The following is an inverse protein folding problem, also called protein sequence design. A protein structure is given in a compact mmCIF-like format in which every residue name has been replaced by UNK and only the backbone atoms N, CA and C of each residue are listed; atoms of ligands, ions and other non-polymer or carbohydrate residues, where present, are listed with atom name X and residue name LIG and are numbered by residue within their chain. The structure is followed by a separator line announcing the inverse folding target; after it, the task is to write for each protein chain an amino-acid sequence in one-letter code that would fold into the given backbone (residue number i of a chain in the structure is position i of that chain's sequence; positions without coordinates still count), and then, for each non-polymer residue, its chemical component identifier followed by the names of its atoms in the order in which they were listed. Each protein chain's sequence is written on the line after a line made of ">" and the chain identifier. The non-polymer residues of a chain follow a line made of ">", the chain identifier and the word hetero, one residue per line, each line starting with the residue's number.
data_IF_360420870455
#
_entry.id   IF_360420870455
#
_cell.length_a   1.000
_cell.length_b   1.000
_cell.length_c   1.000
_cell.angle_alpha   90.00
_cell.angle_beta   90.00
_cell.angle_gamma   90.00
#
_symmetry.space_group_name_H-M   'P 1'
#
loop_
_entity.id
_entity.type
_entity.pdbx_description
1 polymer ?
#
# COMPACT_ATOMS: atom_id res chain seq x y z
N UNK A 1 -10.27 -9.85 -4.74
CA UNK A 1 -11.51 -10.38 -3.78
C UNK A 1 -11.22 -11.40 -3.15
N UNK A 2 -10.68 -11.58 -1.92
CA UNK A 2 -10.59 -12.37 -0.89
C UNK A 2 -10.96 -11.94 0.54
N UNK A 3 -12.06 -12.21 1.30
CA UNK A 3 -12.50 -12.30 2.17
C UNK A 3 -10.93 -12.19 3.30
N UNK A 4 -10.85 -11.55 4.15
CA UNK A 4 -10.01 -11.77 5.57
C UNK A 4 -9.89 -11.22 6.21
N UNK A 5 -10.43 -11.77 7.79
CA UNK A 5 -10.48 -10.65 9.07
C UNK A 5 -9.07 -10.17 9.36
N UNK A 6 -8.60 -11.04 9.14
CA UNK A 6 -6.80 -10.91 9.69
C UNK A 6 -6.17 -9.62 8.93
N UNK A 7 -6.38 -9.19 7.61
CA UNK A 7 -6.33 -8.14 6.91
C UNK A 7 -6.95 -7.03 6.01
N UNK A 8 -8.68 -7.70 6.77
CA UNK A 8 -9.36 -6.34 6.66
C UNK A 8 -9.28 -6.04 5.32
N UNK A 9 -10.06 -4.54 5.82
CA UNK A 9 -9.82 -3.35 4.31
C UNK A 9 -8.73 -3.21 3.59
N UNK A 10 -8.14 -3.69 2.76
CA UNK A 10 -6.72 -3.65 2.08
C UNK A 10 -6.43 -3.60 0.59
N UNK A 11 -5.48 -3.41 -0.12
CA UNK A 11 -5.26 -3.75 -1.34
C UNK A 11 -3.64 -3.82 -1.57
N UNK A 12 -3.49 -4.69 -1.86
CA UNK A 12 -1.77 -4.44 -2.00
C UNK A 12 -0.81 -5.13 -3.23
N UNK A 13 0.27 -4.24 -3.77
CA UNK A 13 0.45 -4.81 -4.85
C UNK A 13 2.13 -6.37 -4.35
N UNK A 14 2.22 -7.32 -4.86
CA UNK A 14 3.20 -8.24 -4.56
C UNK A 14 4.36 -8.21 -5.55
N UNK A 15 5.47 -8.59 -5.01
CA UNK A 15 6.67 -9.15 -6.31
C UNK A 15 5.76 -9.71 -7.69
N UNK A 16 6.54 -9.38 -8.68
CA UNK A 16 5.71 -9.91 -10.08
C UNK A 16 4.43 -9.77 -10.61
N UNK A 17 4.15 -8.61 -9.80
CA UNK A 17 2.87 -7.92 -10.56
C UNK A 17 1.68 -8.23 -10.40
N UNK A 18 1.63 -9.37 -9.63
CA UNK A 18 0.05 -9.50 -8.29
C UNK A 18 -0.27 -8.17 -7.49
N UNK A 19 -1.26 -7.75 -7.99
CA UNK A 19 -2.52 -7.14 -7.22
C UNK A 19 -3.39 -7.76 -6.12
N UNK A 20 -3.68 -7.76 -5.26
CA UNK A 20 -4.48 -8.18 -3.78
C UNK A 20 -5.31 -7.51 -3.94
N UNK A 21 -6.64 -7.36 -3.66
CA UNK A 21 -7.91 -6.72 -3.64
C UNK A 21 -8.82 -7.18 -2.42
N UNK A 22 -8.95 -6.64 -1.01
CA UNK A 22 -10.08 -7.46 -0.08
C UNK A 22 -11.42 -6.91 -0.54
N UNK A 23 -12.44 -8.19 -0.13
CA UNK A 23 -13.53 -7.78 -0.19
C UNK A 23 -14.12 -6.57 0.61
N UNK A 24 -13.53 -6.20 1.57
CA UNK A 24 -13.90 -5.37 2.35
C UNK A 24 -13.53 -3.59 1.77
N UNK A 25 -12.60 -3.87 1.43
CA UNK A 25 -12.16 -2.68 0.58
C UNK A 25 -12.85 -2.26 -0.25
N UNK A 26 -13.55 -2.85 -1.35
CA UNK A 26 -14.44 -3.03 -2.46
C UNK A 26 -15.40 -2.24 -1.44
N UNK A 27 -16.12 -2.82 -0.29
CA UNK A 27 -17.04 -2.34 -0.37
C UNK A 27 -16.85 -0.76 0.42
N UNK A 28 -16.06 -0.55 0.69
CA UNK A 28 -15.62 0.93 1.55
C UNK A 28 -15.16 2.00 0.40
N UNK A 29 -14.93 1.29 -0.86
CA UNK A 29 -14.52 2.34 -2.09
C UNK A 29 -16.47 2.31 -2.64
N UNK A 30 -17.38 1.61 -2.34
CA UNK A 30 -18.67 2.19 -2.71
C UNK A 30 -18.77 2.38 -4.13
N UNK A 31 -18.08 2.62 -4.78
CA UNK A 31 -17.90 2.65 -6.33
C UNK A 31 -16.97 2.07 -7.05
N UNK A 32 -17.36 1.55 -8.28
CA UNK A 32 -16.50 1.05 -10.00
C UNK A 32 -15.23 2.29 -9.52
N UNK A 33 -15.55 3.35 -9.61
CA UNK A 33 -14.22 4.55 -9.67
C UNK A 33 -13.34 4.43 -8.75
N UNK A 34 -13.76 3.99 -7.30
CA UNK A 34 -12.71 4.09 -6.19
C UNK A 34 -12.04 2.70 -6.28
N UNK A 35 -12.77 1.83 -6.51
CA UNK A 35 -11.80 0.40 -6.95
C UNK A 35 -11.00 0.90 -7.62
N UNK A 36 -10.80 1.48 -9.10
CA UNK A 36 -9.86 1.88 -10.63
C UNK A 36 -9.12 2.43 -9.81
N UNK A 37 -9.59 3.41 -8.97
CA UNK A 37 -7.98 4.71 -8.13
C UNK A 37 -7.50 3.91 -7.14
N UNK A 38 -8.23 2.85 -6.23
CA UNK A 38 -6.93 1.22 -5.64
C UNK A 38 -5.89 0.71 -6.64
N UNK A 39 -7.12 0.04 -7.70
CA UNK A 39 -6.15 -0.51 -8.79
C UNK A 39 -4.90 0.57 -9.35
N UNK A 40 -5.43 1.59 -10.14
CA UNK A 40 -4.21 2.15 -10.75
C UNK A 40 -2.86 2.94 -9.51
N UNK A 41 -3.43 2.84 -7.95
CA UNK A 41 -2.33 3.49 -7.36
C UNK A 41 -1.28 2.22 -7.41
N UNK A 42 -2.06 0.28 -6.81
CA UNK A 42 -1.08 -0.42 -6.54
C UNK A 42 -0.46 -1.14 -7.97
N UNK A 43 -1.22 0.05 -9.59
CA UNK A 43 -0.20 -0.54 -10.43
C UNK A 43 0.69 0.56 -10.51
N UNK A 44 0.85 1.98 -10.16
CA UNK A 44 1.95 2.58 -9.55
C UNK A 44 3.02 1.86 -9.06
N UNK A 45 2.92 1.46 -7.90
CA UNK A 45 3.34 0.57 -6.84
C UNK A 45 4.36 -0.36 -8.14
N UNK A 46 3.66 -1.19 -8.80
CA UNK A 46 4.18 -3.08 -9.38
C UNK A 46 5.17 -1.56 -10.53
N UNK A 47 4.64 -0.64 -10.95
CA UNK A 47 5.29 0.36 -12.60
C UNK A 47 7.14 0.73 -11.74
N UNK A 48 6.94 0.80 -10.26
CA UNK A 48 7.96 1.68 -9.55
C UNK A 48 8.79 0.62 -8.85
N UNK A 49 8.60 -0.79 -9.61
CA UNK A 49 8.72 -1.87 -8.06
C UNK A 49 8.99 -1.99 -7.02
N UNK A 50 8.22 -0.91 -5.97
CA UNK A 50 8.15 -0.95 -4.88
C UNK A 50 8.01 -2.10 -3.60
N UNK A 51 7.53 -3.03 -4.16
CA UNK A 51 7.53 -4.70 -3.54
C UNK A 51 8.72 -4.90 -3.62
N UNK A 52 9.36 -5.01 -4.84
CA UNK A 52 10.51 -5.29 -4.64
C UNK A 52 12.26 -4.69 -3.98
N UNK A 53 12.09 -2.94 -4.36
CA UNK A 53 12.95 -2.44 -3.37
C UNK A 53 12.59 -2.32 -1.65
N UNK A 54 11.19 -2.64 -1.60
CA UNK A 54 11.38 -2.76 -0.43
C UNK A 54 11.28 -4.11 0.10
N UNK A 55 11.35 -5.33 -0.26
CA UNK A 55 11.92 -6.53 -0.09
C UNK A 55 13.64 -6.59 0.24
N UNK A 56 14.26 -6.21 -0.93
CA UNK A 56 15.67 -6.20 -1.23
C UNK A 56 16.42 -5.04 0.24
N UNK A 57 15.54 -3.88 0.53
CA UNK A 57 15.57 -3.39 1.88
C UNK A 57 15.91 -3.85 2.91
N UNK A 58 14.56 -4.79 3.14
CA UNK A 58 14.68 -5.34 4.46
C UNK A 58 15.48 -6.69 4.77
N UNK A 59 15.91 -7.29 3.51
CA UNK A 59 16.88 -8.66 3.74
C UNK A 59 18.02 -7.82 3.76
N UNK A 60 18.28 -6.39 3.18
CA UNK A 60 19.53 -5.66 3.93
C UNK A 60 20.11 -5.36 4.97
N UNK A 61 18.50 -4.93 5.43
CA UNK A 61 19.05 -4.56 6.87
C UNK A 61 18.67 -5.81 7.96
N UNK A 62 18.25 -6.98 7.52
CA UNK A 62 18.49 -8.39 8.29
C UNK A 62 19.77 -8.73 8.45
N UNK A 63 20.47 -8.58 7.19
CA UNK A 63 22.01 -9.09 6.88
C UNK A 63 22.78 -8.43 7.98
N UNK A 64 22.70 -6.57 7.89
CA UNK A 64 23.74 -5.89 8.80
C UNK A 64 23.30 -6.59 9.88
N UNK A 65 22.37 -6.35 10.84
CA UNK A 65 21.84 -7.00 12.13
C UNK A 65 22.66 -8.21 12.13
N UNK A 66 22.39 -9.02 11.06
CA UNK A 66 22.78 -10.66 11.16
C UNK A 66 24.65 -10.12 11.34
N UNK A 67 25.22 -9.48 10.78
CA UNK A 67 26.98 -9.27 10.56
C UNK A 67 27.67 -8.54 11.65
N UNK A 68 26.55 -7.49 12.74
CA UNK A 68 26.74 -7.34 13.57
C UNK A 68 26.92 -8.12 14.98
N UNK A 69 25.76 -8.89 14.96
CA UNK A 69 25.21 -9.70 15.82
C UNK A 69 26.41 -11.30 15.86
N UNK A 70 27.15 -11.13 14.95
CA UNK A 70 27.45 -12.45 14.45
C UNK A 70 26.48 -13.69 14.69
N UNK A 71 25.26 -13.25 14.35
CA UNK A 71 24.47 -14.50 14.62
C UNK A 71 23.47 -14.43 13.06
N UNK A 72 24.50 -15.86 12.61
CA UNK A 72 23.14 -15.85 11.22
C UNK A 72 22.45 -16.88 11.65
N UNK A 73 21.83 -17.89 12.98
CA UNK A 73 20.98 -17.97 12.83
C UNK A 73 19.13 -17.75 12.90
N UNK A 74 19.58 -16.60 13.69
CA UNK A 74 18.62 -14.99 13.38
C UNK A 74 18.50 -14.79 12.04
N UNK A 75 19.13 -14.64 11.44
CA UNK A 75 19.10 -14.38 9.66
C UNK A 75 18.18 -15.60 8.98
N UNK A 76 18.39 -16.92 9.29
CA UNK A 76 17.70 -17.79 8.80
C UNK A 76 15.99 -17.70 9.40
N UNK A 77 16.05 -17.94 9.92
CA UNK A 77 14.94 -17.99 11.19
C UNK A 77 14.09 -16.76 10.56
N UNK A 78 14.18 -15.64 9.94
CA UNK A 78 13.74 -14.26 9.99
C UNK A 78 13.33 -14.16 8.33
N UNK A 79 14.40 -14.94 7.46
CA UNK A 79 13.61 -15.02 6.17
C UNK A 79 12.77 -15.89 6.40
N UNK A 80 12.40 -16.78 7.00
CA UNK A 80 11.54 -18.02 7.10
C UNK A 80 10.34 -16.99 7.15
N UNK A 81 10.21 -16.03 8.01
CA UNK A 81 9.03 -15.64 8.49
C UNK A 81 8.41 -13.83 7.36
N UNK A 82 9.68 -13.72 6.96
CA UNK A 82 9.64 -12.30 6.13
C UNK A 82 8.27 -12.44 5.35
N UNK A 83 8.23 -13.04 4.51
CA UNK A 83 6.55 -13.66 3.46
C UNK A 83 5.27 -12.85 4.16
N UNK A 84 5.16 -13.17 5.61
CA UNK A 84 4.09 -12.80 5.94
C UNK A 84 4.13 -11.03 6.49
N UNK A 85 5.40 -10.68 6.98
CA UNK A 85 5.58 -9.63 7.34
C UNK A 85 5.66 -8.45 6.25
N UNK A 86 6.03 -8.97 4.91
CA UNK A 86 5.48 -7.79 3.88
C UNK A 86 4.54 -7.63 3.41
N UNK A 87 3.37 -7.88 4.18
CA UNK A 87 1.87 -7.95 3.55
C UNK A 87 1.56 -6.62 4.62
N UNK A 88 2.58 -6.82 6.00
CA UNK A 88 1.90 -5.68 7.27
C UNK A 88 2.54 -4.98 6.89
N UNK A 89 3.40 -4.66 6.38
CA UNK A 89 4.49 -3.36 6.66
C UNK A 89 3.98 -2.01 5.99
N UNK A 90 4.84 -1.25 6.40
CA UNK A 90 3.95 0.54 5.65
C UNK A 90 5.10 0.72 4.71
N UNK A 91 4.42 1.07 3.48
CA UNK A 91 5.51 1.94 2.47
C UNK A 91 5.93 3.01 3.22
N UNK A 92 6.92 3.89 2.82
CA UNK A 92 7.52 4.91 2.81
C UNK A 92 6.79 5.89 2.08
N UNK A 93 6.87 6.97 2.64
CA UNK A 93 6.18 8.15 2.16
C UNK A 93 6.41 8.70 0.60
N UNK A 94 7.73 8.72 0.33
CA UNK A 94 8.33 8.84 -0.65
C UNK A 94 7.78 7.86 -1.80
N UNK A 95 7.38 6.42 -1.44
CA UNK A 95 6.62 5.24 -1.93
C UNK A 95 5.26 6.18 -2.38
N UNK A 96 4.61 6.30 -1.79
CA UNK A 96 3.29 6.79 -1.87
C UNK A 96 3.15 8.05 -2.46
N UNK A 97 3.72 8.91 -2.14
CA UNK A 97 4.07 10.06 -3.01
C UNK A 97 4.18 9.60 -4.93
N UNK A 98 5.39 8.74 -4.80
CA UNK A 98 5.56 8.53 -6.58
C UNK A 98 4.31 7.49 -7.07
N UNK A 99 3.98 6.55 -6.37
CA UNK A 99 2.52 5.51 -6.78
C UNK A 99 1.53 6.57 -7.25
N UNK A 100 1.13 7.31 -6.12
CA UNK A 100 0.07 8.71 -6.78
C UNK A 100 0.43 9.05 -7.82
N UNK A 101 1.18 9.95 -7.89
CA UNK A 101 2.06 10.12 -9.24
C UNK A 101 1.47 9.31 -10.53
N UNK A 102 2.31 8.11 -10.66
CA UNK A 102 2.05 6.89 -11.57
C UNK A 102 0.51 6.67 -11.40
N UNK A 103 -0.29 6.80 -10.61
CA UNK A 103 -1.67 6.28 -10.52
C UNK A 103 -2.55 7.27 -11.44
N UNK A 104 -2.27 8.49 -10.66
CA UNK A 104 -2.85 9.88 -11.02
C UNK A 104 -2.31 9.92 -13.20
N UNK A 105 -1.67 9.01 -13.48
CA UNK A 105 -1.28 9.25 -14.95
C UNK A 105 -2.02 8.09 -15.14
N UNK A 106 -1.68 7.21 -15.02
CA UNK A 106 -2.38 5.86 -15.14
C UNK A 106 -4.38 6.55 -15.57
N UNK A 107 -4.60 6.79 -14.50
CA UNK A 107 -6.08 6.95 -14.91
C UNK A 107 -6.27 8.05 -15.64
N UNK A 108 -5.81 9.14 -15.88
CA UNK A 108 -5.76 10.52 -16.82
C UNK A 108 -5.38 9.81 -18.15
N UNK A 109 -4.73 8.83 -18.35
CA UNK A 109 -4.44 7.93 -19.60
C UNK A 109 -5.59 7.24 -20.28
N UNK A 110 -6.05 6.95 -19.27
CA UNK A 110 -7.33 6.06 -19.51
C UNK A 110 -8.51 6.67 -19.60
N UNK A 111 -8.46 8.46 -19.35
CA UNK A 111 -10.00 9.01 -19.45
C UNK A 111 -10.17 9.23 -18.31
N UNK A 112 -9.95 8.49 -16.95
CA UNK A 112 -10.60 8.12 -15.70
C UNK A 112 -10.40 9.23 -15.06
N UNK A 113 -11.24 9.53 -13.94
CA UNK A 113 -10.80 10.92 -13.20
C UNK A 113 -9.77 10.21 -11.44
N UNK A 114 -8.58 10.90 -11.42
CA UNK A 114 -8.13 10.64 -10.08
C UNK A 114 -8.86 11.37 -8.86
N UNK A 115 -9.72 12.11 -8.88
CA UNK A 115 -10.94 12.62 -7.86
C UNK A 115 -11.31 11.48 -7.16
N UNK A 116 -12.30 10.29 -7.59
CA UNK A 116 -12.56 8.88 -6.45
C UNK A 116 -11.67 8.52 -5.85
N UNK A 117 -9.84 8.14 -6.27
CA UNK A 117 -8.99 7.90 -5.45
C UNK A 117 -9.19 8.98 -3.88
N UNK A 118 -8.99 10.14 -4.37
CA UNK A 118 -8.61 11.35 -3.34
C UNK A 118 -9.59 11.02 -2.25
N UNK A 119 -11.18 10.97 -2.96
CA UNK A 119 -12.15 10.91 -2.24
C UNK A 119 -12.43 9.52 -1.25
N UNK A 120 -11.72 8.72 -1.49
CA UNK A 120 -11.78 7.69 -0.88
C UNK A 120 -10.19 7.90 0.13
N UNK A 121 -9.44 8.48 -0.15
CA UNK A 121 -8.26 8.59 1.02
C UNK A 121 -8.98 9.38 1.83
N UNK A 122 -9.52 10.20 1.35
CA UNK A 122 -10.40 11.40 2.72
C UNK A 122 -11.46 10.63 3.45
N UNK A 123 -12.09 9.70 3.18
CA UNK A 123 -12.83 9.26 4.07
C UNK A 123 -12.47 7.71 4.98
N UNK A 124 -11.09 7.90 4.17
CA UNK A 124 -10.58 6.34 5.01
C UNK A 124 -9.54 7.17 5.99
N UNK A 125 -9.33 8.73 6.06
CA UNK A 125 -8.83 9.55 7.05
C UNK A 125 -9.82 9.92 8.07
N UNK A 126 -10.77 9.91 7.66
CA UNK A 126 -12.27 10.52 8.41
C UNK A 126 -12.79 9.53 9.65
N UNK A 127 -12.54 8.34 9.10
CA UNK A 127 -12.75 7.61 9.77
C UNK A 127 -11.46 7.03 10.99
N UNK A 128 -10.69 7.79 10.49
CA UNK A 128 -9.60 7.35 11.78
C UNK A 128 -9.61 8.27 12.87
N UNK A 129 -9.99 9.56 12.52
CA UNK A 129 -9.93 10.59 13.33
C UNK A 129 -11.07 10.43 14.36
N UNK A 130 -12.39 9.84 14.08
CA UNK A 130 -13.34 9.29 15.75
C UNK A 130 -13.24 8.09 16.01
N UNK A 131 -12.33 6.94 15.64
CA UNK A 131 -12.08 5.69 16.39
C UNK A 131 -10.48 5.01 16.00
N UNK A 132 -9.27 5.90 15.54
CA UNK A 132 -8.20 5.36 15.18
C UNK A 132 -7.48 4.00 16.00
N UNK A 133 -8.32 3.70 16.85
CA UNK A 133 -7.95 2.04 17.68
C UNK A 133 -8.18 1.28 16.42
N UNK A 134 -9.15 1.46 15.44
CA UNK A 134 -9.33 0.92 14.26
C UNK A 134 -9.33 1.20 12.99
N UNK A 135 -7.83 1.88 13.04
CA UNK A 135 -7.59 2.02 11.41
C UNK A 135 -7.68 1.70 10.05
N UNK A 136 -8.29 1.29 9.36
CA UNK A 136 -8.45 0.47 7.93
C UNK A 136 -6.81 0.33 7.90
N UNK A 137 -7.04 -1.16 7.44
CA UNK A 137 -5.66 -1.72 7.25
C UNK A 137 -4.67 -0.90 6.25
N UNK A 138 -5.43 -0.87 5.02
CA UNK A 138 -5.07 -0.24 3.93
C UNK A 138 -4.01 1.19 4.29
N UNK A 139 -4.71 1.64 5.60
CA UNK A 139 -3.77 3.07 5.49
C UNK A 139 -2.81 2.81 6.72
N UNK A 140 -2.76 1.36 6.93
CA UNK A 140 -1.74 1.38 8.32
C UNK A 140 -0.48 0.91 7.16
N UNK A 141 -0.74 0.41 5.76
CA UNK A 141 0.15 -0.23 5.00
C UNK A 141 0.59 0.86 3.35
N UNK A 142 -0.62 2.01 3.61
CA UNK A 142 -0.33 3.03 2.64
C UNK A 142 -1.12 4.27 3.59
N UNK A 143 -0.30 4.61 4.37
CA UNK A 143 0.33 6.07 4.53
C UNK A 143 -0.16 7.17 4.48
N UNK A 144 -1.73 7.82 4.73
CA UNK A 144 -2.20 8.55 3.88
C UNK A 144 -1.75 10.16 4.97
N UNK A 145 -1.54 11.08 3.57
CA UNK A 145 -1.13 12.53 4.46
C UNK A 145 -1.79 13.77 3.63
N UNK A 146 -1.81 14.64 4.33
CA UNK A 146 -3.14 15.72 3.32
C UNK A 146 -2.37 16.01 1.80
N UNK A 147 -1.17 15.88 1.74
CA UNK A 147 -0.31 16.82 0.86
C UNK A 147 -0.90 15.16 -0.70
N UNK A 148 -1.10 14.00 -0.28
CA UNK A 148 -1.53 13.32 -0.59
C UNK A 148 -2.91 13.46 -1.53
N UNK A 149 -4.12 13.25 -0.98
CA UNK A 149 -4.92 13.78 -1.37
C UNK A 149 -4.82 15.24 -2.16
N UNK A 150 -4.53 16.67 -1.79
CA UNK A 150 -4.10 17.59 -2.50
C UNK A 150 -3.82 17.60 -3.60
N UNK A 151 -2.78 16.70 -3.78
CA UNK A 151 -2.18 16.28 -5.36
C UNK A 151 -3.06 15.64 -6.15
N UNK A 152 -3.81 14.66 -5.22
CA UNK A 152 -4.73 14.05 -6.12
C UNK A 152 -6.18 14.86 -6.79
N UNK A 153 -6.10 15.69 -5.94
CA UNK A 153 -7.38 16.74 -6.22
C UNK A 153 -6.63 18.12 -7.56
N UNK A 154 -5.52 18.08 -7.70
CA UNK A 154 -4.91 19.54 -8.53
C UNK A 154 -5.13 18.65 -10.03
N UNK A 155 -5.16 19.75 -10.96
CA UNK A 155 -5.21 19.69 -12.58
C UNK A 155 -4.15 18.70 -12.54
#
# INVERSE_FOLDING_TARGET
>A
FRKSEEVGPNAFALPGGVVVLTDELVEIAEKKDGVIGVLAHELGHIQLKHPERRLVRSLMALAVVSLILDDSATFAEELATISGSLISLAYTREFEEEADRAGKEILIRAGLSPIPLANLLQKLSDSCEENCSQLPHWLSTHPTVPSRIEFLLSD
#
